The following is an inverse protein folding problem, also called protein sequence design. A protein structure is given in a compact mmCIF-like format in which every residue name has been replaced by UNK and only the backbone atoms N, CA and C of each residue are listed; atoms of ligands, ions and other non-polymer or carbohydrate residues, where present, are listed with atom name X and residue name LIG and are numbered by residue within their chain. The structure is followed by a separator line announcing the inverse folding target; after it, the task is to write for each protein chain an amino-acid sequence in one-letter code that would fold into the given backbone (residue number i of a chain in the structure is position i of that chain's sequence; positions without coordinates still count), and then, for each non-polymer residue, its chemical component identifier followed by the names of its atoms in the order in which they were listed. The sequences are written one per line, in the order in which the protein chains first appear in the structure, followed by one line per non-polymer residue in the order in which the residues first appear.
data_IF_385537121223
#
_entry.id   IF_385537121223
#
_cell.length_a   1.000
_cell.length_b   1.000
_cell.length_c   1.000
_cell.angle_alpha   90.00
_cell.angle_beta   90.00
_cell.angle_gamma   90.00
#
_symmetry.space_group_name_H-M   'P 1'
#
loop_
_entity.id
_entity.type
_entity.pdbx_description
1 polymer ?
#
# COMPACT_ATOMS: atom_id res chain seq x y z
N UNK A 1 -35.34 -55.36 -35.48
CA UNK A 1 -35.66 -55.41 -34.08
C UNK A 1 -35.84 -54.29 -33.40
N UNK A 2 -36.31 -53.85 -33.08
CA UNK A 2 -37.77 -53.40 -31.94
C UNK A 2 -36.37 -53.71 -30.54
N UNK A 3 -36.86 -52.64 -29.67
CA UNK A 3 -37.75 -51.91 -29.21
C UNK A 3 -37.29 -50.77 -27.89
N UNK A 4 -37.88 -50.17 -27.22
CA UNK A 4 -38.58 -48.73 -27.31
C UNK A 4 -38.02 -47.38 -27.87
N UNK A 5 -38.43 -46.14 -27.55
CA UNK A 5 -39.27 -45.49 -26.92
C UNK A 5 -38.98 -45.15 -25.49
N UNK A 6 -39.89 -44.14 -24.79
CA UNK A 6 -40.11 -42.70 -25.36
C UNK A 6 -39.97 -41.90 -24.10
N UNK A 7 -40.22 -40.63 -23.82
CA UNK A 7 -40.84 -39.84 -24.72
C UNK A 7 -40.75 -38.15 -23.96
N UNK A 8 -42.14 -37.49 -24.63
CA UNK A 8 -41.60 -35.73 -24.24
C UNK A 8 -42.40 -35.40 -23.24
N UNK A 9 -42.22 -34.54 -22.63
CA UNK A 9 -43.36 -33.47 -23.15
C UNK A 9 -42.39 -31.70 -22.64
N UNK A 10 -42.88 -31.02 -23.51
CA UNK A 10 -42.75 -29.30 -23.18
C UNK A 10 -43.92 -28.66 -22.86
N UNK A 11 -44.05 -27.60 -22.17
CA UNK A 11 -44.97 -26.99 -21.79
C UNK A 11 -44.38 -25.24 -22.08
N UNK A 12 -44.97 -24.44 -22.46
CA UNK A 12 -45.23 -22.96 -22.38
C UNK A 12 -46.57 -22.31 -21.94
N UNK A 13 -46.54 -21.32 -21.26
CA UNK A 13 -47.97 -20.77 -20.77
C UNK A 13 -47.43 -19.10 -21.13
N UNK A 14 -48.44 -18.48 -22.39
CA UNK A 14 -48.60 -17.06 -21.80
C UNK A 14 -49.51 -16.44 -21.63
N UNK A 15 -49.96 -16.09 -21.01
CA UNK A 15 -51.48 -15.24 -20.40
C UNK A 15 -50.47 -13.48 -20.17
N UNK A 16 -51.39 -12.88 -20.68
CA UNK A 16 -51.28 -10.90 -20.65
C UNK A 16 -52.18 -10.50 -19.46
N UNK A 17 -51.58 -9.22 -18.59
CA UNK A 17 -52.56 -8.27 -18.42
C UNK A 17 -52.95 -8.09 -16.99
N UNK A 18 -53.26 -6.86 -16.57
CA UNK A 18 -53.50 -5.55 -17.29
C UNK A 18 -52.91 -4.76 -15.95
N UNK A 19 -53.41 -3.41 -16.66
CA UNK A 19 -53.17 -2.53 -15.27
C UNK A 19 -54.46 -2.02 -14.40
N UNK A 20 -54.19 -1.63 -13.22
CA UNK A 20 -55.29 -0.60 -12.61
C UNK A 20 -54.56 0.59 -11.92
N UNK A 21 -54.75 1.51 -12.35
CA UNK A 21 -54.41 3.33 -11.21
C UNK A 21 -55.21 3.13 -10.30
N UNK A 22 -54.27 3.96 -9.17
CA UNK A 22 -54.96 4.39 -7.87
C UNK A 22 -54.36 4.83 -6.58
N UNK A 23 -54.20 6.38 -7.13
CA UNK A 23 -53.91 7.22 -6.18
C UNK A 23 -52.45 7.31 -5.96
N UNK A 24 -52.23 8.60 -5.33
CA UNK A 24 -51.22 9.14 -4.29
C UNK A 24 -51.05 9.24 -2.98
N UNK A 25 -50.21 8.89 -1.72
CA UNK A 25 -50.42 9.34 -0.95
C UNK A 25 -48.80 10.32 -0.26
N UNK A 26 -48.49 11.25 0.21
CA UNK A 26 -47.27 11.83 0.73
C UNK A 26 -47.33 11.73 2.06
N UNK A 27 -45.94 10.99 2.71
CA UNK A 27 -45.51 11.44 4.15
C UNK A 27 -44.14 10.70 4.16
N UNK A 28 -43.73 12.30 4.42
CA UNK A 28 -42.42 11.96 4.58
C UNK A 28 -41.75 11.65 6.12
N UNK A 29 -40.38 10.80 6.29
CA UNK A 29 -40.01 10.82 7.56
C UNK A 29 -39.10 9.86 7.28
N UNK A 30 -37.59 9.90 7.73
CA UNK A 30 -36.78 9.56 7.92
C UNK A 30 -35.59 9.40 7.03
N UNK A 31 -33.77 9.91 7.07
CA UNK A 31 -32.95 9.49 6.55
C UNK A 31 -32.97 7.63 6.49
N UNK A 32 -33.50 6.49 5.79
CA UNK A 32 -33.13 5.50 6.08
C UNK A 32 -31.39 5.40 5.54
N UNK A 33 -30.80 4.90 6.76
CA UNK A 33 -29.58 4.89 6.56
C UNK A 33 -28.43 4.03 5.21
N UNK A 34 -27.90 4.69 4.36
CA UNK A 34 -26.95 4.44 2.82
C UNK A 34 -26.06 3.78 3.68
N UNK A 35 -26.09 2.20 3.95
CA UNK A 35 -25.50 1.57 4.41
C UNK A 35 -24.51 1.63 2.86
N UNK A 36 -23.41 1.74 2.86
CA UNK A 36 -22.71 2.26 2.01
C UNK A 36 -21.47 0.50 1.51
N UNK A 37 -22.20 -0.29 1.08
CA UNK A 37 -21.27 -1.50 0.78
C UNK A 37 -20.18 -0.83 0.10
N UNK A 38 -19.11 -1.73 1.20
CA UNK A 38 -17.41 -1.82 0.78
C UNK A 38 -17.48 -2.09 -0.45
N UNK A 39 -17.26 -1.41 -1.42
CA UNK A 39 -16.71 -1.96 -2.47
C UNK A 39 -15.76 -2.73 -2.27
N UNK A 40 -15.73 -3.88 -2.10
CA UNK A 40 -13.80 -5.08 -2.31
C UNK A 40 -13.39 -4.33 -3.37
N UNK A 41 -12.37 -3.81 -2.83
CA UNK A 41 -11.62 -3.53 -4.37
C UNK A 41 -11.03 -4.93 -4.85
N UNK A 42 -11.77 -5.61 -5.80
CA UNK A 42 -11.47 -6.80 -6.87
C UNK A 42 -10.31 -6.18 -7.65
N UNK A 43 -9.24 -6.81 -6.50
CA UNK A 43 -7.76 -6.88 -7.33
C UNK A 43 -7.96 -8.57 -8.06
N UNK A 44 -7.80 -8.52 -9.36
CA UNK A 44 -8.13 -9.24 -10.19
C UNK A 44 -6.67 -10.58 -9.80
N UNK A 45 -6.94 -11.28 -10.32
CA UNK A 45 -6.01 -12.58 -10.33
C UNK A 45 -4.08 -11.63 -10.53
N UNK A 46 -2.86 -12.18 -10.04
CA UNK A 46 -2.10 -11.88 -10.06
C UNK A 46 -1.30 -12.90 -11.67
N UNK A 47 -0.73 -12.46 -12.19
CA UNK A 47 -0.72 -12.85 -13.59
C UNK A 47 1.15 -13.63 -13.13
N UNK A 48 0.66 -14.61 -13.00
CA UNK A 48 2.05 -15.55 -12.36
C UNK A 48 3.42 -15.32 -13.92
N UNK A 49 4.49 -14.67 -13.19
CA UNK A 49 5.76 -14.99 -13.96
C UNK A 49 5.79 -15.99 -15.02
N UNK A 50 6.49 -15.62 -16.63
CA UNK A 50 6.69 -16.87 -16.70
C UNK A 50 7.77 -16.91 -17.73
N UNK A 51 8.67 -16.36 -17.21
CA UNK A 51 10.10 -16.18 -17.25
C UNK A 51 11.02 -16.81 -16.64
N UNK A 52 11.88 -17.73 -16.67
CA UNK A 52 12.88 -18.21 -16.51
C UNK A 52 14.35 -17.42 -15.88
N UNK A 53 14.78 -17.16 -14.66
CA UNK A 53 16.30 -16.87 -15.00
C UNK A 53 16.88 -17.82 -15.36
N UNK A 54 18.40 -17.52 -16.13
CA UNK A 54 19.11 -18.11 -16.89
C UNK A 54 20.38 -17.76 -16.30
N UNK A 55 20.66 -16.48 -15.83
CA UNK A 55 22.14 -16.65 -15.23
C UNK A 55 21.57 -15.43 -13.96
N UNK A 56 22.52 -15.46 -12.93
CA UNK A 56 21.95 -14.09 -11.72
C UNK A 56 23.38 -14.16 -11.11
N UNK A 57 24.19 -13.20 -10.94
CA UNK A 57 24.81 -12.86 -9.76
C UNK A 57 24.86 -11.00 -9.28
N UNK A 58 26.02 -10.46 -8.80
CA UNK A 58 25.52 -9.38 -7.72
C UNK A 58 25.15 -8.49 -9.04
N UNK A 59 26.02 -8.43 -9.89
CA UNK A 59 25.97 -7.35 -11.22
C UNK A 59 25.25 -7.28 -12.29
N UNK A 60 24.81 -8.29 -12.33
CA UNK A 60 23.96 -9.28 -13.71
C UNK A 60 22.89 -10.44 -13.40
N UNK A 61 22.02 -10.30 -14.08
CA UNK A 61 21.02 -11.37 -14.15
C UNK A 61 20.60 -10.99 -15.71
N UNK A 62 20.17 -12.52 -15.88
CA UNK A 62 19.37 -12.82 -17.50
C UNK A 62 18.41 -13.58 -17.38
N UNK A 63 17.57 -12.96 -17.84
CA UNK A 63 16.05 -13.70 -18.04
C UNK A 63 15.66 -14.24 -19.29
N UNK A 64 14.72 -15.09 -19.31
CA UNK A 64 14.49 -16.18 -20.93
C UNK A 64 12.78 -15.79 -20.75
N UNK A 65 12.44 -15.72 -21.64
CA UNK A 65 10.70 -15.54 -21.95
C UNK A 65 10.31 -16.47 -22.14
N UNK A 66 8.78 -16.32 -22.16
CA UNK A 66 8.15 -17.55 -22.53
C UNK A 66 7.95 -17.92 -24.02
N UNK A 67 8.53 -17.15 -24.76
CA UNK A 67 8.53 -17.20 -26.63
C UNK A 67 10.07 -17.20 -27.00
N UNK A 68 11.19 -17.56 -25.63
CA UNK A 68 12.49 -17.96 -26.26
C UNK A 68 12.81 -16.66 -26.15
N UNK A 69 13.21 -15.52 -26.16
CA UNK A 69 13.68 -14.62 -26.12
C UNK A 69 14.27 -14.27 -25.09
N UNK A 70 15.43 -13.50 -24.97
CA UNK A 70 16.18 -12.82 -23.83
C UNK A 70 16.36 -11.89 -23.58
N UNK A 71 17.02 -11.50 -22.25
CA UNK A 71 16.96 -10.20 -21.72
C UNK A 71 18.43 -10.15 -20.49
N UNK A 72 19.34 -9.59 -21.29
CA UNK A 72 20.74 -9.10 -20.24
C UNK A 72 20.55 -8.02 -19.50
N UNK A 73 20.12 -7.91 -18.28
CA UNK A 73 20.42 -6.62 -17.12
C UNK A 73 21.65 -6.73 -16.34
N UNK A 74 22.26 -5.87 -16.46
CA UNK A 74 23.79 -5.57 -16.05
C UNK A 74 24.45 -4.01 -15.52
N UNK A 75 24.86 -4.16 -14.06
CA UNK A 75 25.21 -2.56 -13.48
C UNK A 75 26.28 -2.33 -14.21
N UNK A 76 26.45 -1.12 -14.15
CA UNK A 76 28.02 -0.65 -14.85
C UNK A 76 28.04 1.13 -14.44
N UNK A 77 29.45 1.38 -14.20
CA UNK A 77 29.65 2.66 -13.73
C UNK A 77 29.05 3.53 -14.26
N UNK A 78 27.81 3.69 -15.07
CA UNK A 78 26.68 4.73 -15.36
C UNK A 78 25.20 4.34 -14.59
N UNK A 79 25.06 2.94 -14.53
CA UNK A 79 24.19 2.80 -13.85
C UNK A 79 23.27 1.45 -14.52
N UNK A 80 22.45 1.37 -14.69
CA UNK A 80 22.10 -0.04 -15.50
C UNK A 80 21.72 0.01 -17.17
N UNK A 81 22.45 -0.67 -17.78
CA UNK A 81 22.35 -1.51 -18.79
C UNK A 81 21.66 -2.71 -19.20
N UNK A 82 20.72 -2.22 -20.41
CA UNK A 82 20.37 -3.49 -21.09
C UNK A 82 20.87 -4.06 -22.33
N UNK A 83 20.52 -5.63 -22.27
CA UNK A 83 20.67 -6.44 -23.70
C UNK A 83 19.77 -7.00 -23.82
N UNK A 84 18.88 -6.88 -25.35
CA UNK A 84 18.02 -8.18 -25.45
C UNK A 84 18.44 -9.10 -26.54
N UNK A 85 18.04 -10.54 -26.74
CA UNK A 85 18.49 -11.61 -27.73
C UNK A 85 17.11 -12.59 -28.41
N UNK A 86 17.31 -12.17 -29.68
CA UNK A 86 15.72 -12.97 -30.28
C UNK A 86 15.96 -14.50 -29.95
N UNK A 87 14.51 -15.13 -30.00
CA UNK A 87 14.96 -16.38 -29.90
C UNK A 87 15.57 -17.72 -30.90
N UNK A 88 15.69 -17.14 -32.54
CA UNK A 88 16.23 -17.03 -33.40
C UNK A 88 17.84 -16.43 -33.34
N UNK A 89 18.32 -16.19 -32.72
CA UNK A 89 19.66 -15.28 -33.19
C UNK A 89 20.49 -15.46 -31.41
N UNK A 90 21.49 -15.75 -32.32
CA UNK A 90 23.18 -15.93 -31.07
C UNK A 90 23.52 -14.76 -30.63
N UNK A 91 23.43 -13.22 -31.04
CA UNK A 91 23.54 -12.46 -31.41
C UNK A 91 22.92 -11.24 -30.36
N UNK A 92 23.76 -11.04 -29.02
CA UNK A 92 23.02 -10.11 -28.46
C UNK A 92 22.87 -8.03 -29.35
N UNK A 93 21.50 -7.71 -28.68
CA UNK A 93 21.79 -6.39 -29.53
C UNK A 93 22.08 -5.52 -28.50
N UNK A 94 22.75 -4.27 -29.45
CA UNK A 94 23.41 -2.96 -28.80
C UNK A 94 22.81 -2.70 -27.49
N UNK A 95 23.72 -2.83 -26.80
CA UNK A 95 23.28 -2.16 -24.98
C UNK A 95 22.60 -1.16 -24.93
N UNK A 96 21.66 -0.55 -24.30
CA UNK A 96 20.75 0.56 -24.05
C UNK A 96 20.89 0.80 -22.76
N UNK A 97 21.15 1.87 -21.89
CA UNK A 97 20.81 2.24 -20.91
C UNK A 97 19.76 2.59 -20.42
N UNK A 98 18.96 1.72 -19.43
CA UNK A 98 17.88 1.60 -18.74
C UNK A 98 18.00 3.12 -17.90
N UNK A 99 18.80 2.98 -16.71
CA UNK A 99 18.77 4.21 -16.07
C UNK A 99 20.15 4.76 -15.67
N UNK A 100 20.32 5.78 -15.79
CA UNK A 100 21.72 6.59 -15.74
C UNK A 100 21.97 7.07 -14.33
N UNK A 101 22.94 6.88 -13.54
CA UNK A 101 23.36 7.51 -12.34
C UNK A 101 25.05 7.17 -12.23
N UNK A 102 25.16 7.69 -10.99
CA UNK A 102 27.03 7.88 -10.73
C UNK A 102 26.91 7.03 -9.14
N UNK A 103 25.85 6.85 -8.78
CA UNK A 103 26.06 5.88 -7.48
C UNK A 103 25.88 4.37 -7.43
N UNK A 104 26.71 4.00 -6.69
CA UNK A 104 26.92 2.47 -7.24
C UNK A 104 25.67 1.42 -6.73
N UNK A 105 26.18 0.36 -7.51
CA UNK A 105 25.08 -0.72 -7.27
C UNK A 105 24.91 -1.11 -6.10
N UNK A 106 23.21 -1.55 -5.72
CA UNK A 106 23.07 -2.29 -4.44
C UNK A 106 21.76 -2.91 -4.55
N UNK A 107 21.89 -4.31 -3.51
CA UNK A 107 21.03 -5.06 -3.07
C UNK A 107 20.58 -5.92 -4.59
N UNK A 108 21.49 -5.87 -5.84
CA UNK A 108 21.18 -7.02 -6.91
C UNK A 108 20.03 -6.32 -7.90
N UNK A 109 20.06 -7.02 -9.18
CA UNK A 109 18.94 -6.61 -9.93
C UNK A 109 17.93 -7.56 -9.48
N UNK A 110 15.96 -7.39 -9.07
CA UNK A 110 15.18 -8.03 -9.62
C UNK A 110 14.21 -8.01 -10.87
N UNK A 111 14.56 -8.78 -11.47
CA UNK A 111 13.61 -8.69 -12.38
C UNK A 111 12.90 -10.39 -12.76
N UNK A 112 11.30 -9.85 -13.52
CA UNK A 112 10.60 -11.16 -13.89
C UNK A 112 10.01 -10.60 -15.17
N UNK A 113 9.45 -11.73 -15.98
CA UNK A 113 8.42 -11.01 -17.19
C UNK A 113 7.14 -11.93 -16.72
N UNK A 114 6.06 -11.30 -17.78
CA UNK A 114 4.71 -11.66 -18.19
C UNK A 114 4.90 -11.89 -19.49
N UNK A 115 4.64 -12.82 -20.82
CA UNK A 115 5.28 -12.83 -22.34
C UNK A 115 5.81 -11.45 -22.10
N UNK A 116 5.12 -10.79 -23.38
CA UNK A 116 6.23 -9.24 -23.87
C UNK A 116 6.59 -8.28 -23.21
N UNK A 117 6.39 -8.50 -21.49
CA UNK A 117 5.95 -7.21 -20.48
C UNK A 117 7.20 -7.72 -19.40
N UNK A 118 8.24 -7.30 -19.23
CA UNK A 118 9.51 -7.20 -18.24
C UNK A 118 9.52 -6.26 -17.29
N UNK A 119 9.21 -6.71 -15.63
CA UNK A 119 9.48 -5.58 -14.92
C UNK A 119 10.81 -5.58 -14.40
N UNK A 120 11.81 -4.40 -13.95
CA UNK A 120 12.84 -4.72 -12.83
C UNK A 120 12.45 -3.76 -11.83
N UNK A 121 13.41 -3.92 -10.50
CA UNK A 121 13.40 -3.44 -9.60
C UNK A 121 14.98 -3.35 -8.96
N UNK A 122 15.85 -2.00 -9.35
CA UNK A 122 17.29 -2.41 -8.76
C UNK A 122 17.75 -1.14 -8.04
N UNK A 123 18.64 -1.29 -7.11
CA UNK A 123 19.33 -0.07 -6.14
C UNK A 123 20.16 0.30 -6.74
N UNK A 124 20.87 1.19 -5.51
CA UNK A 124 21.96 2.54 -5.80
C UNK A 124 21.99 2.90 -4.42
N UNK A 125 23.54 2.69 -4.09
CA UNK A 125 24.17 3.67 -2.71
C UNK A 125 25.73 3.31 -2.26
N UNK A 126 25.45 4.07 -2.21
CA UNK A 126 27.18 4.14 -1.77
C UNK A 126 27.99 3.29 -1.11
N UNK A 127 27.02 3.06 0.39
CA UNK A 127 27.68 2.14 1.25
C UNK A 127 27.20 0.51 1.35
N UNK A 128 26.51 0.64 0.27
CA UNK A 128 25.46 -1.04 0.17
C UNK A 128 26.15 -2.05 0.34
N UNK A 129 28.20 -2.37 0.59
CA UNK A 129 28.62 -3.24 1.27
C UNK A 129 28.54 -3.64 2.52
N UNK A 130 28.50 -2.49 3.05
CA UNK A 130 28.43 -1.86 4.67
C UNK A 130 27.31 -2.66 5.66
N UNK A 131 26.09 -3.22 4.71
CA UNK A 131 24.66 -3.83 4.40
C UNK A 131 23.82 -2.01 4.82
N UNK A 132 23.93 -1.18 4.56
CA UNK A 132 22.91 -0.03 3.84
C UNK A 132 22.33 -0.32 3.23
N UNK A 133 20.51 0.07 3.53
CA UNK A 133 19.39 0.06 1.91
C UNK A 133 19.82 1.09 0.54
N UNK A 134 19.40 0.60 -0.40
CA UNK A 134 19.55 1.49 -1.45
C UNK A 134 19.17 3.19 -1.11
N UNK A 135 20.06 3.59 -1.23
CA UNK A 135 19.66 5.15 -1.19
C UNK A 135 18.61 5.68 -2.55
N UNK A 136 19.08 5.34 -3.31
CA UNK A 136 18.17 5.37 -4.50
C UNK A 136 17.41 4.29 -5.71
N UNK A 137 16.60 3.83 -5.92
CA UNK A 137 15.76 2.98 -5.82
C UNK A 137 15.29 3.38 -7.60
N UNK A 138 14.96 2.46 -8.46
CA UNK A 138 14.49 2.36 -9.73
C UNK A 138 13.30 1.20 -9.88
N UNK A 139 12.32 1.25 -10.57
CA UNK A 139 11.05 0.53 -10.97
C UNK A 139 11.34 0.81 -12.56
N UNK A 140 11.52 -0.06 -13.24
CA UNK A 140 11.50 0.03 -15.05
C UNK A 140 10.39 -1.26 -15.75
N UNK A 141 10.12 -0.84 -16.53
CA UNK A 141 9.05 -1.81 -16.86
C UNK A 141 9.65 -1.50 -18.52
N UNK A 142 9.98 -2.71 -19.89
CA UNK A 142 9.71 -2.59 -20.66
C UNK A 142 8.63 -3.56 -21.65
N UNK A 143 8.15 -3.42 -22.96
CA UNK A 143 7.12 -4.64 -23.45
C UNK A 143 7.85 -4.75 -24.82
N UNK A 144 7.17 -5.58 -25.47
CA UNK A 144 6.93 -5.87 -26.76
C UNK A 144 8.70 -6.12 -27.37
N UNK A 145 9.21 -5.39 -28.28
CA UNK A 145 10.79 -4.91 -28.81
C UNK A 145 11.94 -5.27 -27.80
N UNK A 146 11.37 -5.16 -26.29
CA UNK A 146 12.49 -4.81 -25.56
C UNK A 146 13.46 -3.45 -26.04
N UNK A 147 12.84 -2.75 -26.44
CA UNK A 147 14.73 -1.72 -27.28
C UNK A 147 14.13 -0.36 -26.48
N UNK A 148 12.81 -0.34 -25.52
CA UNK A 148 12.88 0.74 -24.98
C UNK A 148 12.22 0.39 -23.46
N UNK A 149 12.84 0.93 -22.48
CA UNK A 149 12.16 1.37 -20.95
C UNK A 149 11.42 2.35 -20.33
N UNK A 150 10.39 1.88 -19.57
CA UNK A 150 9.62 3.18 -18.80
C UNK A 150 10.29 2.75 -17.46
N UNK A 151 11.16 3.81 -16.91
CA UNK A 151 12.04 4.06 -16.05
C UNK A 151 10.72 4.96 -14.96
N UNK A 152 11.06 4.90 -13.89
CA UNK A 152 10.60 5.74 -12.21
C UNK A 152 11.72 5.63 -11.38
N UNK A 153 12.50 6.81 -10.93
CA UNK A 153 13.55 6.57 -9.80
C UNK A 153 12.91 6.87 -8.76
N UNK A 154 12.91 6.40 -7.87
CA UNK A 154 12.43 6.25 -6.92
C UNK A 154 13.40 7.03 -5.16
N UNK A 155 14.08 8.26 -5.27
CA UNK A 155 15.14 8.69 -4.22
C UNK A 155 14.13 8.45 -2.75
N UNK A 156 12.98 7.82 -2.38
CA UNK A 156 12.76 7.96 -1.13
C UNK A 156 13.22 6.81 0.08
N UNK A 157 13.59 6.03 -0.10
CA UNK A 157 14.08 4.62 0.44
C UNK A 157 12.80 3.52 0.47
N UNK A 158 12.36 3.41 -0.65
CA UNK A 158 10.90 2.52 -0.59
C UNK A 158 12.07 1.51 -1.95
N UNK A 159 12.83 0.49 -1.71
CA UNK A 159 13.23 -0.45 -2.10
C UNK A 159 12.44 -1.66 -3.22
N UNK A 160 11.00 -1.51 -3.42
CA UNK A 160 10.18 -2.29 -4.54
C UNK A 160 10.31 -3.48 -4.33
N UNK A 161 9.73 -4.19 -3.07
CA UNK A 161 10.33 -5.85 -2.48
C UNK A 161 9.42 -6.76 -3.25
N UNK A 162 8.26 -6.40 -3.98
CA UNK A 162 7.70 -7.57 -4.74
C UNK A 162 6.97 -6.23 -5.73
N UNK A 163 6.98 -6.79 -7.48
CA UNK A 163 6.03 -6.30 -8.46
C UNK A 163 4.59 -7.63 -8.39
N UNK A 164 3.79 -7.07 -9.22
CA UNK A 164 2.75 -8.04 -9.73
C UNK A 164 2.56 -7.54 -11.12
N UNK A 165 2.39 -8.75 -11.59
CA UNK A 165 1.87 -8.38 -13.33
C UNK A 165 0.36 -8.61 -13.26
N UNK A 166 -0.39 -7.59 -13.77
CA UNK A 166 -1.29 -7.45 -14.06
C UNK A 166 -2.61 -7.56 -15.27
N UNK A 167 -3.66 -7.84 -15.29
CA UNK A 167 -4.25 -7.17 -16.70
C UNK A 167 -3.36 -8.03 -17.89
N UNK A 168 -3.23 -9.07 -17.89
CA UNK A 168 -2.78 -10.25 -19.01
C UNK A 168 -1.38 -9.40 -19.60
N UNK A 169 -0.66 -8.86 -18.30
CA UNK A 169 0.55 -8.09 -18.92
C UNK A 169 0.64 -6.55 -18.77
N UNK A 170 -0.43 -6.19 -19.41
CA UNK A 170 -0.76 -4.45 -19.63
C UNK A 170 -0.60 -4.04 -18.24
N UNK A 171 -0.45 -4.42 -17.00
CA UNK A 171 -0.21 -3.77 -16.09
C UNK A 171 1.16 -4.41 -15.23
N UNK A 172 1.67 -3.37 -14.28
CA UNK A 172 2.54 -3.76 -12.95
C UNK A 172 2.46 -3.05 -11.83
N UNK A 173 2.02 -3.27 -10.91
CA UNK A 173 1.83 -2.89 -9.56
C UNK A 173 3.31 -3.34 -9.23
N UNK A 174 3.99 -2.50 -8.79
CA UNK A 174 5.51 -2.38 -7.64
C UNK A 174 4.76 -2.05 -6.90
N UNK A 175 5.31 -2.68 -5.76
CA UNK A 175 3.97 -2.80 -3.39
C UNK A 175 5.03 -3.10 -2.72
N UNK A 176 5.50 -2.04 -1.81
CA UNK A 176 6.30 -2.34 -0.93
C UNK A 176 5.22 -1.94 0.33
N UNK A 177 5.40 -3.07 0.96
CA UNK A 177 4.04 -3.08 2.06
C UNK A 177 5.25 -3.02 3.25
N UNK A 178 5.07 -2.02 4.65
CA UNK A 178 5.43 -2.14 5.61
C UNK A 178 4.59 -1.79 6.92
N UNK A 179 4.60 -2.09 8.12
CA UNK A 179 4.08 -2.47 9.20
C UNK A 179 2.90 -1.34 9.39
N UNK A 180 2.97 -0.07 8.73
CA UNK A 180 2.36 0.52 9.18
C UNK A 180 1.55 0.90 7.79
N UNK A 181 2.15 1.03 6.64
CA UNK A 181 1.75 1.75 5.16
C UNK A 181 1.81 0.72 4.07
N UNK A 182 1.44 0.81 2.93
CA UNK A 182 1.47 -0.02 1.51
C UNK A 182 2.31 1.53 0.80
N UNK A 183 3.14 1.36 0.05
CA UNK A 183 3.58 2.12 -0.78
C UNK A 183 3.00 1.40 -2.42
N UNK A 184 2.26 1.68 -3.53
CA UNK A 184 2.72 1.39 -4.42
C UNK A 184 2.70 1.82 -6.36
N UNK A 185 3.69 1.52 -6.27
CA UNK A 185 3.97 2.41 -7.77
C UNK A 185 3.45 0.81 -9.24
N UNK A 186 2.24 1.81 -10.01
CA UNK A 186 1.46 0.99 -10.79
C UNK A 186 2.00 1.84 -12.16
N UNK A 187 2.41 1.12 -13.13
CA UNK A 187 2.92 0.86 -14.44
C UNK A 187 2.01 0.42 -15.17
N UNK A 188 1.56 1.07 -16.42
CA UNK A 188 0.53 1.14 -17.31
C UNK A 188 0.81 0.63 -18.59
N UNK A 189 0.49 0.13 -19.72
CA UNK A 189 0.88 -0.26 -21.36
C UNK A 189 -0.03 0.88 -21.85
N UNK A 190 1.00 2.09 -22.19
CA UNK A 190 0.42 3.27 -23.61
C UNK A 190 0.44 4.40 -22.39
N UNK A 191 0.64 4.01 -21.29
CA UNK A 191 0.11 5.62 -20.08
C UNK A 191 1.78 5.32 -19.06
N UNK A 192 2.85 4.94 -18.95
CA UNK A 192 3.58 4.84 -17.98
C UNK A 192 3.27 4.55 -16.85
N UNK A 193 4.31 5.29 -15.72
CA UNK A 193 4.37 5.26 -14.46
C UNK A 193 3.35 6.05 -13.78
N UNK A 194 2.10 6.04 -13.10
CA UNK A 194 1.05 6.70 -12.13
C UNK A 194 2.27 7.14 -11.16
N UNK A 195 2.19 8.20 -10.28
CA UNK A 195 2.61 8.51 -8.84
C UNK A 195 2.05 7.72 -7.84
N UNK A 196 3.26 7.58 -6.95
CA UNK A 196 3.69 6.36 -6.10
C UNK A 196 2.01 6.60 -5.20
N UNK A 197 1.20 5.65 -5.19
CA UNK A 197 -0.23 5.64 -4.11
C UNK A 197 0.16 5.29 -2.78
N UNK A 198 0.09 5.82 -1.77
CA UNK A 198 0.34 5.52 -0.24
C UNK A 198 -1.27 4.93 0.31
N UNK A 199 -1.05 3.84 1.00
CA UNK A 199 -2.03 3.03 1.81
C UNK A 199 -1.85 2.95 3.17
N UNK A 200 -2.05 3.84 4.41
CA UNK A 200 -1.88 3.64 5.71
C UNK A 200 -2.91 2.69 6.20
N UNK A 201 -2.14 1.61 7.11
CA UNK A 201 -2.64 0.94 8.05
C UNK A 201 -3.66 1.17 9.09
N UNK A 202 -5.42 0.94 9.03
CA UNK A 202 -6.04 1.43 10.18
C UNK A 202 -5.55 1.24 11.32
N UNK A 203 -5.86 2.34 12.39
CA UNK A 203 -5.68 2.04 13.71
C UNK A 203 -6.64 1.03 14.40
N UNK A 204 -6.58 0.61 15.48
CA UNK A 204 -7.60 -0.13 15.87
C UNK A 204 -8.88 0.50 15.89
N UNK A 205 -10.21 -0.09 16.08
CA UNK A 205 -11.74 0.80 15.76
C UNK A 205 -11.62 1.27 17.64
N UNK A 206 -11.33 0.79 18.97
CA UNK A 206 -11.56 0.86 19.92
C UNK A 206 -10.78 2.19 20.02
N UNK A 207 -9.51 2.62 19.62
CA UNK A 207 -9.09 3.61 19.81
C UNK A 207 -10.03 4.88 19.28
N UNK A 208 -10.33 4.94 18.09
CA UNK A 208 -11.62 5.86 17.68
C UNK A 208 -12.41 6.53 18.28
N UNK A 209 -12.08 7.59 18.66
CA UNK A 209 -13.03 8.34 19.12
C UNK A 209 -13.12 9.71 20.21
N UNK A 210 -13.61 10.37 20.73
CA UNK A 210 -13.29 11.36 21.72
C UNK A 210 -12.77 10.84 23.37
N UNK A 211 -12.22 11.09 24.25
CA UNK A 211 -11.52 10.90 25.39
C UNK A 211 -11.32 11.53 26.36
N UNK A 212 -11.60 11.83 27.75
CA UNK A 212 -11.16 12.54 28.59
C UNK A 212 -10.86 12.12 29.51
N UNK A 213 -9.39 12.43 30.63
CA UNK A 213 -8.83 12.28 31.30
C UNK A 213 -9.76 11.90 32.43
N UNK A 214 -9.15 11.25 33.36
CA UNK A 214 -9.84 11.02 34.78
C UNK A 214 -9.84 12.28 35.62
N UNK A 215 -8.81 12.62 35.90
CA UNK A 215 -8.37 13.77 36.56
C UNK A 215 -9.15 14.89 36.03
N UNK A 216 -9.90 15.27 34.69
CA UNK A 216 -10.27 15.66 33.80
C UNK A 216 -9.24 17.14 33.13
N UNK A 217 -8.11 16.56 33.26
CA UNK A 217 -7.42 17.63 32.70
C UNK A 217 -6.71 17.97 31.25
N UNK A 218 -7.72 16.71 30.82
CA UNK A 218 -7.39 16.93 29.27
C UNK A 218 -8.81 16.44 28.43
N UNK A 219 -8.73 16.98 27.21
CA UNK A 219 -9.63 15.87 26.13
C UNK A 219 -8.80 15.45 25.30
N UNK A 220 -8.74 14.30 23.78
CA UNK A 220 -7.48 13.72 23.87
C UNK A 220 -8.89 12.88 22.53
N UNK A 221 -8.73 13.32 21.27
CA UNK A 221 -9.66 13.05 20.20
C UNK A 221 -8.98 12.47 18.82
N UNK A 222 -9.07 10.62 19.00
CA UNK A 222 -8.30 10.01 18.12
C UNK A 222 -9.51 9.69 17.14
N UNK A 223 -8.71 9.99 15.66
CA UNK A 223 -9.58 9.96 14.19
C UNK A 223 -8.75 9.36 13.16
N UNK A 224 -9.65 8.34 12.48
CA UNK A 224 -8.97 7.67 11.25
C UNK A 224 -9.42 8.50 9.89
N UNK A 225 -8.58 9.57 9.48
CA UNK A 225 -8.83 9.98 8.77
C UNK A 225 -9.47 9.63 7.14
N UNK A 226 -8.24 8.44 6.76
CA UNK A 226 -8.69 7.96 5.43
C UNK A 226 -7.79 6.67 5.23
N UNK A 227 -7.81 5.72 4.44
CA UNK A 227 -7.18 4.70 3.87
C UNK A 227 -5.77 5.85 3.17
N UNK A 228 -6.06 6.75 2.55
CA UNK A 228 -4.90 7.86 1.85
C UNK A 228 -3.89 8.42 2.76
N UNK A 229 -4.44 8.58 4.13
CA UNK A 229 -3.83 9.46 5.42
C UNK A 229 -3.52 8.98 6.90
N UNK A 230 -2.45 9.58 7.07
CA UNK A 230 -2.31 8.75 8.67
C UNK A 230 -3.94 8.96 9.77
N UNK A 231 -3.83 8.08 10.67
CA UNK A 231 -4.44 8.55 11.81
C UNK A 231 -3.67 9.43 12.22
N UNK A 232 -5.35 10.73 13.19
CA UNK A 232 -4.51 11.81 14.28
C UNK A 232 -5.12 11.66 15.65
N UNK A 233 -3.81 11.97 16.24
CA UNK A 233 -4.49 12.36 17.65
C UNK A 233 -4.33 14.08 17.80
N UNK A 234 -5.88 14.26 18.36
CA UNK A 234 -5.73 15.69 18.60
C UNK A 234 -6.02 16.33 20.22
N UNK A 235 -4.78 16.96 20.88
CA UNK A 235 -5.32 16.91 22.29
C UNK A 235 -5.27 18.34 22.72
N UNK A 236 -5.63 18.41 23.93
CA UNK A 236 -6.55 19.99 24.09
C UNK A 236 -6.69 19.99 26.13
N UNK A 237 -5.73 20.95 27.35
CA UNK A 237 -5.79 20.93 27.94
C UNK A 237 -7.17 22.14 28.40
N UNK A 238 -7.64 21.28 29.68
CA UNK A 238 -9.25 21.58 29.89
C UNK A 238 -9.04 22.06 31.55
N UNK A 239 -7.42 22.01 32.02
CA UNK A 239 -7.26 22.78 33.03
C UNK A 239 -5.63 23.33 33.11
N UNK A 240 -5.96 24.40 33.71
CA UNK A 240 -4.31 25.18 33.61
C UNK A 240 -3.51 25.79 32.56
N UNK A 241 -2.65 25.52 32.14
CA UNK A 241 -2.00 26.52 30.77
C UNK A 241 -2.66 25.89 29.91
N UNK A 242 -3.43 26.84 28.90
CA UNK A 242 -3.04 26.41 27.51
C UNK A 242 -2.63 25.53 26.50
N UNK A 243 -2.54 24.63 26.19
CA UNK A 243 -2.19 24.04 25.00
C UNK A 243 -2.81 22.96 24.06
N UNK A 244 -3.02 23.19 22.54
CA UNK A 244 -3.98 22.77 21.69
C UNK A 244 -2.75 22.47 20.69
N UNK A 245 -3.23 20.72 20.21
CA UNK A 245 -2.26 20.32 19.87
C UNK A 245 -2.55 19.34 18.53
N UNK A 246 -1.92 18.50 17.21
CA UNK A 246 -2.27 17.82 16.56
C UNK A 246 -1.19 16.48 16.63
N UNK A 247 -0.90 15.65 16.44
CA UNK A 247 -0.18 14.44 16.12
C UNK A 247 -0.75 13.42 15.11
N UNK A 248 0.28 12.56 14.47
CA UNK A 248 0.31 11.70 13.58
C UNK A 248 -0.06 10.29 14.71
N UNK A 249 -0.56 9.17 14.74
CA UNK A 249 -0.82 8.32 15.60
C UNK A 249 -0.85 7.00 14.70
N UNK A 250 -0.24 5.73 15.08
CA UNK A 250 0.47 4.16 14.69
C UNK A 250 0.01 3.38 15.54
N UNK A 251 -1.08 2.68 14.91
CA UNK A 251 -0.97 1.31 16.11
C UNK A 251 0.08 0.25 15.60
N UNK A 252 0.59 -0.10 16.80
CA UNK A 252 1.99 -1.06 16.72
C UNK A 252 0.67 -2.38 16.82
N UNK A 253 -0.10 -2.87 17.32
CA UNK A 253 -0.24 -3.93 17.33
C UNK A 253 -2.28 -3.24 17.22
N UNK A 254 -2.79 -4.20 18.36
CA UNK A 254 -4.61 -3.87 18.25
C UNK A 254 -5.09 -3.50 20.11
N UNK A 255 -3.83 -3.41 20.53
CA UNK A 255 -3.65 -2.71 22.32
C UNK A 255 -2.95 -1.67 22.26
N UNK A 256 -1.64 -1.27 21.65
CA UNK A 256 -0.95 -0.35 21.56
C UNK A 256 -0.54 0.72 19.94
N UNK A 257 -1.02 2.00 20.72
CA UNK A 257 -0.87 3.00 19.92
C UNK A 257 0.52 3.81 20.28
N UNK A 258 1.01 4.64 19.30
CA UNK A 258 2.27 5.77 18.84
C UNK A 258 1.84 6.97 18.18
N UNK A 259 2.50 7.75 19.04
CA UNK A 259 2.50 9.37 18.98
C UNK A 259 3.56 9.62 18.28
N UNK A 260 3.56 10.52 17.07
CA UNK A 260 4.41 11.19 16.35
C UNK A 260 3.73 12.69 15.75
N UNK A 261 5.43 13.30 15.58
CA UNK A 261 5.03 14.25 14.65
C UNK A 261 4.29 15.20 15.68
N UNK A 262 4.30 16.14 16.87
CA UNK A 262 2.90 16.72 17.46
C UNK A 262 3.34 17.64 17.10
N UNK A 263 2.56 18.55 16.51
CA UNK A 263 2.57 20.32 16.51
C UNK A 263 1.32 20.88 17.12
N UNK A 264 2.24 21.51 17.78
CA UNK A 264 1.44 22.78 18.85
C UNK A 264 0.63 23.94 17.73
N UNK A 265 -0.79 23.69 18.34
CA UNK A 265 -1.50 24.87 17.15
C UNK A 265 -1.88 26.16 18.16
N UNK A 266 -2.16 25.86 19.88
CA UNK A 266 -2.47 26.47 20.49
C UNK A 266 -1.59 26.66 21.60
N UNK A 267 -0.97 27.52 22.55
CA UNK A 267 -0.48 27.98 24.04
C UNK A 267 1.40 27.64 24.07
N UNK A 268 1.09 26.63 24.84
CA UNK A 268 3.03 26.26 25.22
C UNK A 268 2.85 24.74 25.86
N UNK A 269 4.11 23.85 25.35
CA UNK A 269 4.27 22.96 25.83
C UNK A 269 3.94 22.68 27.52
N UNK A 270 3.45 21.61 27.96
CA UNK A 270 3.44 21.04 29.11
C UNK A 270 3.79 20.19 29.36
N UNK A 271 4.01 19.62 30.64
CA UNK A 271 4.47 17.93 30.97
C UNK A 271 3.63 17.04 30.18
N UNK A 272 1.71 17.30 30.28
CA UNK A 272 1.12 16.35 30.07
C UNK A 272 0.76 16.72 28.80
N UNK A 273 1.08 17.90 27.89
CA UNK A 273 0.61 17.89 26.52
C UNK A 273 1.66 18.85 25.81
N UNK A 274 2.16 18.47 24.81
CA UNK A 274 2.48 16.61 24.61
C UNK A 274 3.11 16.17 25.62
N UNK A 275 2.72 14.86 25.82
CA UNK A 275 3.49 13.76 26.33
C UNK A 275 4.87 13.35 25.18
N UNK A 276 6.05 13.66 25.32
CA UNK A 276 7.19 13.14 24.62
C UNK A 276 6.94 12.13 24.02
N UNK A 277 6.94 12.25 22.36
CA UNK A 277 6.50 11.30 21.86
C UNK A 277 7.48 9.81 21.55
N UNK A 278 8.99 9.87 22.22
CA UNK A 278 9.57 8.86 22.23
C UNK A 278 9.33 8.08 23.95
N UNK A 279 8.74 8.74 24.67
CA UNK A 279 8.64 8.49 25.88
C UNK A 279 7.11 7.71 26.48
N UNK A 280 6.45 8.26 25.69
CA UNK A 280 4.92 7.44 25.75
C UNK A 280 4.43 6.91 25.07
N UNK A 281 3.41 5.79 25.23
CA UNK A 281 2.24 5.35 24.14
C UNK A 281 1.34 5.37 24.80
N UNK A 282 0.25 4.94 24.10
CA UNK A 282 -1.36 5.00 24.70
C UNK A 282 -1.81 3.31 24.05
N UNK A 283 -2.29 2.32 25.68
CA UNK A 283 -2.74 1.48 25.44
C UNK A 283 -4.32 1.64 25.83
N UNK A 284 -5.04 0.20 25.04
CA UNK A 284 -6.50 -0.05 25.37
C UNK A 284 -6.42 -1.31 25.38
N UNK A 285 -7.47 -2.00 26.41
CA UNK A 285 -7.65 -3.94 26.13
C UNK A 285 -8.90 -4.15 25.81
N UNK A 286 -9.58 -3.26 25.50
CA UNK A 286 -10.83 -3.35 24.73
C UNK A 286 -11.72 -1.88 24.47
N UNK A 287 -12.71 -2.56 23.80
CA UNK A 287 -13.67 -1.84 23.23
C UNK A 287 -13.85 -0.27 24.37
N UNK A 288 -14.42 -1.00 25.54
CA UNK A 288 -15.02 0.04 26.36
C UNK A 288 -14.37 -0.28 27.58
N UNK A 289 -13.31 -0.54 27.47
CA UNK A 289 -12.07 -0.45 28.60
C UNK A 289 -11.45 1.49 28.46
N UNK A 290 -10.72 1.74 29.59
CA UNK A 290 -10.04 2.81 29.55
C UNK A 290 -8.91 2.88 28.91
N UNK A 291 -8.52 3.99 27.68
CA UNK A 291 -7.39 4.48 27.85
C UNK A 291 -6.61 4.43 28.36
N UNK A 292 -5.35 4.36 28.07
CA UNK A 292 -4.31 4.59 29.06
C UNK A 292 -3.03 5.32 28.17
N UNK A 293 -2.41 6.29 29.49
CA UNK A 293 -1.46 6.89 28.63
C UNK A 293 -0.21 6.53 29.60
N UNK A 294 0.67 5.87 28.86
CA UNK A 294 1.95 5.05 29.44
C UNK A 294 3.50 5.23 29.08
N UNK A 295 4.17 5.29 30.03
CA UNK A 295 5.63 5.25 29.84
C UNK A 295 6.39 4.25 28.84
N UNK A 296 6.90 4.68 28.27
CA UNK A 296 7.89 3.27 26.97
C UNK A 296 8.99 2.98 28.20
N UNK A 297 9.41 1.26 27.84
CA UNK A 297 10.03 1.09 28.74
C UNK A 297 10.00 -0.50 29.36
N UNK A 298 10.76 -1.15 30.04
CA UNK A 298 10.97 -2.59 30.35
C UNK A 298 9.59 -1.86 31.36
N UNK A 299 9.43 -1.63 32.07
CA UNK A 299 8.51 -1.53 33.04
C UNK A 299 7.11 -0.35 33.19
N UNK A 300 6.46 -0.19 31.76
CA UNK A 300 5.78 0.85 31.73
C UNK A 300 4.05 0.72 32.21
N UNK A 301 4.74 2.67 32.95
CA UNK A 301 3.63 2.98 34.02
C UNK A 301 2.74 3.49 33.89
N UNK A 302 1.34 2.96 34.12
CA UNK A 302 0.41 4.37 34.11
C UNK A 302 0.41 5.71 33.84
N UNK A 303 0.06 7.13 33.56
CA UNK A 303 0.56 8.17 33.92
C UNK A 303 -0.78 8.87 33.78
N UNK A 304 -1.85 8.35 32.62
CA UNK A 304 -2.89 9.22 32.92
C UNK A 304 -4.15 8.40 32.14
N UNK A 305 -5.13 8.16 33.19
CA UNK A 305 -6.32 7.30 32.13
C UNK A 305 -6.90 8.28 31.51
N UNK A 306 -8.10 7.70 30.78
CA UNK A 306 -8.88 8.15 30.25
C UNK A 306 -9.80 7.55 30.04
N UNK A 307 -11.62 7.58 30.08
CA UNK A 307 -12.71 7.66 29.40
C UNK A 307 -12.98 8.03 28.37
N UNK A 308 -13.83 7.15 27.46
CA UNK A 308 -14.59 7.25 26.34
C UNK A 308 -15.33 8.50 26.49
N UNK A 309 -15.88 9.48 26.35
CA UNK A 309 -16.62 10.31 26.50
C UNK A 309 -17.64 10.30 24.61
N UNK A 310 -18.37 11.18 24.76
CA UNK A 310 -19.70 11.22 23.67
C UNK A 310 -19.41 12.41 23.63
#
# INVERSE_FOLDING_TARGET
MRTKSAGAWAVAVLVLGAAVGGCAEQSDKGPSGSSAKHTKSHRGPEDKPDSRVVEDDDDHTVLELSDGRQVSLRFTRRGLEAQHRDASDDAWSARKTVYETGTKPCGGIRAKAYRDTVWLAAGFGEYCRDGEEPQEVIAAVATGDLSSWTTDPTKNTIVWPKARIRDGGARVDFVDPSWVRTATLTWRKGSGFAKVAMKYKPIHPWFVGRWRATDGSQQLTIHQVGPDRWARADIESRTGPRCKGSAIVTGIDQHDLSMSNFKLDQGTRTVNCPPKETEYSFDVKSSDGPLRLRTIGNHPKTVLTYERAG
#
